data_IF_070392034184
#
_entry.id   IF_070392034184
#
_cell.length_a   1.000
_cell.length_b   1.000
_cell.length_c   1.000
_cell.angle_alpha   90.00
_cell.angle_beta   90.00
_cell.angle_gamma   90.00
#
_symmetry.space_group_name_H-M   'P 1'
#
loop_
_entity.id
_entity.type
_entity.pdbx_description
1 polymer ?
#
# COMPACT_ATOMS: atom_id res chain seq x y z
N UNK A 1 -1.28 22.16 -31.86
CA UNK A 1 -0.28 21.23 -31.79
C UNK A 1 0.39 22.37 -30.07
N UNK A 2 0.89 21.19 -28.68
CA UNK A 2 1.15 21.90 -27.83
C UNK A 2 3.13 21.33 -28.24
N UNK A 3 3.64 22.54 -28.46
CA UNK A 3 5.07 22.16 -28.29
C UNK A 3 6.14 22.75 -27.33
N UNK A 4 5.61 23.68 -27.05
CA UNK A 4 6.51 24.56 -26.15
C UNK A 4 6.12 24.54 -24.42
N UNK A 5 7.04 24.62 -23.53
CA UNK A 5 6.58 24.68 -21.77
C UNK A 5 5.74 26.16 -22.23
N UNK A 6 5.19 26.70 -22.84
CA UNK A 6 4.75 28.34 -22.58
C UNK A 6 3.26 27.83 -23.28
N UNK A 7 3.00 27.20 -24.44
CA UNK A 7 1.93 26.35 -25.27
C UNK A 7 1.48 25.70 -23.43
N UNK A 8 2.24 24.49 -23.08
CA UNK A 8 1.83 24.03 -21.75
C UNK A 8 0.73 25.39 -21.01
N UNK A 9 2.24 26.30 -20.35
CA UNK A 9 1.66 26.85 -18.83
C UNK A 9 0.19 27.85 -19.75
N UNK A 10 0.03 27.69 -21.12
CA UNK A 10 -1.63 28.61 -21.58
C UNK A 10 -2.50 27.74 -21.80
N UNK A 11 -2.29 26.54 -22.13
CA UNK A 11 -3.03 25.21 -22.05
C UNK A 11 -3.30 24.30 -20.68
N UNK A 12 -2.75 24.52 -19.51
CA UNK A 12 -3.08 24.30 -18.31
C UNK A 12 -3.66 25.30 -17.45
N UNK A 13 -3.04 26.91 -17.90
CA UNK A 13 -4.44 27.87 -17.34
C UNK A 13 -5.23 28.59 -17.77
N UNK A 14 -5.26 27.89 -18.95
CA UNK A 14 -6.73 27.92 -19.49
C UNK A 14 -7.62 26.63 -18.68
N UNK A 15 -8.87 27.24 -18.19
CA UNK A 15 -10.17 26.45 -17.42
C UNK A 15 -10.16 25.93 -18.71
N UNK A 16 -9.51 24.64 -19.10
CA UNK A 16 -9.72 23.71 -20.23
C UNK A 16 -10.50 22.63 -19.89
N UNK A 17 -11.67 21.91 -20.38
CA UNK A 17 -12.45 20.99 -20.75
C UNK A 17 -11.36 19.16 -20.32
N UNK A 18 -10.43 19.74 -21.14
CA UNK A 18 -9.40 18.23 -21.21
C UNK A 18 -8.31 18.24 -19.67
N UNK A 19 -8.19 19.82 -19.30
CA UNK A 19 -7.38 19.49 -17.75
C UNK A 19 -8.52 18.89 -16.81
N UNK A 20 -10.04 19.75 -16.53
CA UNK A 20 -11.19 18.86 -16.06
C UNK A 20 -10.94 17.38 -16.02
N UNK A 21 -11.17 17.11 -17.83
CA UNK A 21 -11.33 15.58 -17.72
C UNK A 21 -9.89 14.85 -17.39
N UNK A 22 -8.92 15.18 -17.47
CA UNK A 22 -7.63 14.36 -17.04
C UNK A 22 -7.58 14.25 -15.66
N UNK A 23 -8.18 15.43 -14.49
CA UNK A 23 -8.32 14.88 -13.47
C UNK A 23 -9.16 13.97 -12.70
N UNK A 24 -10.52 14.31 -13.73
CA UNK A 24 -11.48 12.87 -13.12
C UNK A 24 -10.97 11.58 -13.58
N UNK A 25 -10.27 11.29 -14.57
CA UNK A 25 -9.14 10.31 -15.18
C UNK A 25 -8.21 9.66 -13.99
N UNK A 26 -7.46 11.02 -13.59
CA UNK A 26 -6.26 10.35 -12.82
C UNK A 26 -6.98 9.97 -11.11
N UNK A 27 -8.26 10.23 -10.83
CA UNK A 27 -9.14 9.90 -9.32
C UNK A 27 -9.72 8.71 -9.81
N UNK A 28 -10.36 8.44 -10.88
CA UNK A 28 -11.32 7.07 -11.25
C UNK A 28 -10.60 5.99 -11.41
N UNK A 29 -9.20 6.00 -11.79
CA UNK A 29 -8.64 5.40 -12.80
C UNK A 29 -7.16 4.78 -12.24
N UNK A 30 -6.90 3.67 -12.14
CA UNK A 30 -5.20 3.49 -11.92
C UNK A 30 -4.64 3.60 -13.45
N UNK A 31 -3.46 4.58 -12.78
CA UNK A 31 -2.81 4.93 -13.46
C UNK A 31 -1.34 4.50 -14.00
N UNK A 32 -0.77 3.96 -15.08
CA UNK A 32 0.82 3.44 -15.01
C UNK A 32 1.26 4.56 -16.33
N UNK A 33 2.10 5.44 -15.34
CA UNK A 33 2.87 6.30 -16.44
C UNK A 33 4.47 5.33 -17.27
N UNK A 34 4.67 5.40 -18.14
CA UNK A 34 5.55 4.79 -19.01
C UNK A 34 6.83 5.59 -19.84
N UNK A 35 7.57 5.29 -20.15
CA UNK A 35 8.28 6.08 -20.60
C UNK A 35 9.03 7.39 -20.23
N UNK A 36 8.88 8.17 -19.10
CA UNK A 36 8.79 9.57 -18.47
C UNK A 36 10.19 9.00 -17.40
N UNK A 37 10.70 10.10 -17.19
CA UNK A 37 11.53 10.28 -16.23
C UNK A 37 10.91 11.37 -15.31
N UNK A 38 11.37 10.98 -13.60
CA UNK A 38 10.76 11.79 -12.52
C UNK A 38 11.15 13.01 -13.02
N UNK A 39 12.52 13.40 -13.43
CA UNK A 39 12.80 14.66 -13.55
C UNK A 39 11.66 15.52 -14.63
N UNK A 40 11.04 15.27 -15.96
CA UNK A 40 9.99 15.73 -16.83
C UNK A 40 9.07 16.69 -16.35
N UNK A 41 9.31 17.88 -16.85
CA UNK A 41 8.89 18.68 -16.67
C UNK A 41 7.41 19.01 -16.40
N UNK A 42 6.76 18.65 -17.84
CA UNK A 42 5.66 18.31 -18.48
C UNK A 42 4.77 17.35 -17.44
N UNK A 43 5.41 16.21 -17.00
CA UNK A 43 4.64 15.71 -16.17
C UNK A 43 4.71 15.75 -14.67
N UNK A 44 5.46 16.67 -14.11
CA UNK A 44 5.19 17.55 -13.20
C UNK A 44 4.26 18.21 -12.96
N UNK A 45 4.26 19.40 -13.94
CA UNK A 45 3.07 20.17 -14.20
C UNK A 45 1.80 19.57 -14.35
N UNK A 46 1.67 18.36 -14.89
CA UNK A 46 -0.03 17.55 -14.92
C UNK A 46 -0.49 17.18 -13.19
N UNK A 47 1.10 16.80 -12.83
CA UNK A 47 0.43 15.78 -11.46
C UNK A 47 0.44 17.60 -10.04
N UNK A 48 1.06 17.98 -10.45
CA UNK A 48 0.50 19.15 -9.69
C UNK A 48 -0.72 19.58 -9.43
N UNK A 49 -1.23 19.63 -10.80
CA UNK A 49 -2.59 20.06 -10.86
C UNK A 49 -3.42 19.12 -9.95
N UNK A 50 -3.37 17.61 -10.03
CA UNK A 50 -3.60 16.54 -9.37
C UNK A 50 -3.61 16.73 -8.13
N UNK A 51 -2.92 17.16 -7.27
CA UNK A 51 -2.49 17.51 -6.17
C UNK A 51 -3.44 18.27 -5.30
N UNK A 52 -3.64 19.24 -5.89
CA UNK A 52 -4.63 20.68 -5.40
C UNK A 52 -6.07 19.12 -5.37
N UNK A 53 -6.55 18.46 -5.96
CA UNK A 53 -7.98 17.99 -6.08
C UNK A 53 -7.93 16.52 -4.68
N UNK A 54 -6.51 15.56 -4.70
CA UNK A 54 -6.57 14.61 -3.47
C UNK A 54 -6.39 14.82 -2.08
N UNK A 55 -6.58 15.93 -1.91
CA UNK A 55 -6.34 16.22 -0.34
C UNK A 55 -7.37 15.52 0.62
N UNK A 56 -8.59 14.75 0.20
CA UNK A 56 -9.67 14.70 1.13
C UNK A 56 -10.14 12.71 0.93
N UNK A 57 -8.87 11.72 -0.04
CA UNK A 57 -9.03 10.85 0.39
C UNK A 57 -8.18 9.77 0.61
N UNK A 58 -8.23 9.09 1.99
CA UNK A 58 -7.55 8.20 2.66
C UNK A 58 -6.68 7.18 1.81
N UNK A 59 -7.28 6.83 0.53
CA UNK A 59 -6.52 5.88 -0.32
C UNK A 59 -5.62 6.58 -0.89
N UNK A 60 -4.34 5.99 -0.82
CA UNK A 60 -2.92 6.69 -1.13
C UNK A 60 -3.00 6.27 -2.52
N UNK A 61 -2.85 7.20 -4.01
CA UNK A 61 -1.82 6.90 -4.63
C UNK A 61 -2.58 5.51 -5.62
N UNK A 62 -3.24 6.19 -6.83
CA UNK A 62 -3.21 5.13 -7.50
C UNK A 62 -2.56 5.41 -8.92
N UNK A 63 -1.20 6.24 -8.83
CA UNK A 63 -0.32 5.91 -9.79
C UNK A 63 0.76 5.60 -9.94
N UNK A 64 0.79 5.01 -10.62
CA UNK A 64 2.50 4.50 -10.55
C UNK A 64 3.28 4.81 -11.81
N UNK A 65 4.45 4.73 -11.32
CA UNK A 65 5.65 5.26 -12.01
C UNK A 65 6.20 4.01 -12.56
N UNK A 66 7.14 3.51 -13.63
CA UNK A 66 7.59 2.51 -14.00
C UNK A 66 8.99 3.32 -14.52
N UNK A 67 10.23 2.83 -13.66
CA UNK A 67 11.41 3.69 -14.01
C UNK A 67 12.04 2.09 -13.73
N UNK A 68 13.23 2.47 -15.03
CA UNK A 68 14.43 0.80 -15.61
C UNK A 68 15.18 1.02 -14.33
N UNK A 69 15.58 2.53 -14.12
CA UNK A 69 17.09 2.45 -12.99
C UNK A 69 16.40 2.45 -11.54
N UNK A 70 17.48 2.12 -10.54
CA UNK A 70 17.03 1.57 -9.51
C UNK A 70 17.24 3.31 -9.04
N UNK A 71 15.94 3.62 -7.94
CA UNK A 71 15.92 5.30 -7.37
C UNK A 71 16.47 5.04 -5.93
N UNK A 72 16.45 5.98 -5.41
CA UNK A 72 16.65 6.14 -4.17
C UNK A 72 15.52 6.30 -3.29
N UNK A 73 15.39 5.55 -1.93
CA UNK A 73 14.38 5.70 -1.16
C UNK A 73 13.38 7.34 -1.16
N UNK A 74 14.31 8.31 -0.19
CA UNK A 74 14.14 9.64 -0.33
C UNK A 74 13.31 10.01 -1.30
N UNK A 75 14.10 9.83 -2.62
CA UNK A 75 13.39 10.30 -4.16
C UNK A 75 11.54 9.59 -4.32
N UNK A 76 11.53 8.54 -4.12
CA UNK A 76 10.33 7.83 -4.00
C UNK A 76 9.18 8.18 -3.11
N UNK A 77 9.95 8.70 -1.72
CA UNK A 77 9.12 8.97 -1.10
C UNK A 77 8.57 10.17 -1.04
N UNK A 78 9.56 11.40 -1.68
CA UNK A 78 9.18 13.03 -1.79
C UNK A 78 7.88 12.90 -3.04
N UNK A 79 8.40 11.66 -4.42
CA UNK A 79 7.05 11.74 -5.37
C UNK A 79 5.84 11.04 -4.64
N UNK A 80 6.01 9.83 -3.74
CA UNK A 80 4.83 9.73 -2.63
C UNK A 80 3.91 11.02 -2.14
N UNK A 81 4.77 11.26 -1.60
CA UNK A 81 4.00 12.19 -0.25
C UNK A 81 3.62 13.51 -0.94
N UNK A 82 4.21 14.32 -2.29
CA UNK A 82 3.86 15.50 -3.17
C UNK A 82 3.10 14.86 -3.87
N UNK A 83 2.54 14.23 -4.97
CA UNK A 83 2.64 13.59 -6.01
C UNK A 83 1.01 12.27 -6.12
N UNK A 84 1.25 11.52 -4.85
CA UNK A 84 0.76 10.20 -4.62
C UNK A 84 1.62 9.34 -5.59
N UNK A 85 2.51 9.42 -6.27
CA UNK A 85 3.05 8.49 -7.27
C UNK A 85 3.88 7.41 -7.07
N UNK A 86 3.54 5.96 -7.08
CA UNK A 86 4.59 5.30 -6.50
C UNK A 86 5.19 4.73 -7.75
N UNK A 87 6.53 4.71 -7.11
CA UNK A 87 7.53 4.62 -8.18
C UNK A 87 7.83 3.23 -7.78
N UNK A 88 7.86 2.13 -9.28
CA UNK A 88 8.25 0.72 -9.37
C UNK A 88 9.72 1.06 -10.43
N UNK A 89 10.67 0.94 -9.44
CA UNK A 89 12.00 0.83 -9.87
C UNK A 89 12.96 -0.69 -10.07
N UNK A 90 13.67 -0.61 -11.38
CA UNK A 90 14.50 -1.52 -11.55
C UNK A 90 13.57 -2.48 -12.56
N UNK A 91 12.49 -1.94 -13.36
CA UNK A 91 11.78 -2.75 -14.08
C UNK A 91 11.57 -2.08 -15.29
N UNK A 92 11.62 -3.03 -15.97
CA UNK A 92 11.70 -2.62 -17.77
C UNK A 92 10.16 -2.99 -18.18
N UNK A 93 9.45 -1.48 -18.84
CA UNK A 93 8.20 -2.01 -19.52
C UNK A 93 7.39 -3.23 -20.20
N UNK A 94 8.35 -3.57 -20.94
CA UNK A 94 8.36 -5.22 -21.35
C UNK A 94 8.06 -6.23 -20.21
N UNK A 95 9.17 -6.33 -18.88
CA UNK A 95 9.11 -7.02 -17.98
C UNK A 95 8.01 -6.99 -16.94
N UNK A 96 7.60 -5.52 -16.73
CA UNK A 96 6.45 -5.04 -16.04
C UNK A 96 5.12 -5.92 -16.69
N UNK A 97 4.95 -5.78 -17.85
CA UNK A 97 3.57 -5.92 -19.03
C UNK A 97 3.68 -7.83 -19.25
N UNK A 98 5.14 -8.20 -19.30
CA UNK A 98 5.09 -9.75 -19.16
C UNK A 98 4.62 -10.07 -17.30
N UNK A 99 4.63 -9.39 -16.65
CA UNK A 99 4.47 -10.03 -15.49
C UNK A 99 3.05 -9.89 -15.26
N UNK A 100 2.63 -8.44 -15.32
CA UNK A 100 1.01 -8.27 -15.48
C UNK A 100 0.39 -8.84 -16.14
N UNK A 101 0.15 -9.18 -17.49
CA UNK A 101 -0.51 -10.24 -18.15
C UNK A 101 -0.08 -11.97 -17.64
N UNK A 102 0.68 -12.05 -16.84
CA UNK A 102 0.46 -13.30 -16.25
C UNK A 102 -0.57 -13.65 -15.07
N UNK A 103 -0.88 -12.51 -14.39
CA UNK A 103 -1.79 -12.48 -13.31
C UNK A 103 -3.38 -11.66 -13.85
N UNK A 104 -3.18 -11.29 -14.92
CA UNK A 104 -4.40 -10.55 -15.22
C UNK A 104 -5.85 -11.90 -15.27
N UNK A 105 -5.23 -13.14 -15.81
CA UNK A 105 -6.19 -14.52 -15.99
C UNK A 105 -6.41 -14.88 -14.31
N UNK A 106 -5.69 -15.16 -13.51
CA UNK A 106 -6.15 -15.27 -12.19
C UNK A 106 -6.83 -14.76 -11.28
N UNK A 107 -6.62 -13.17 -11.83
CA UNK A 107 -7.14 -11.98 -11.35
C UNK A 107 -9.03 -12.37 -11.79
N UNK A 108 -9.02 -12.21 -13.30
CA UNK A 108 -10.10 -12.53 -13.69
C UNK A 108 -11.24 -13.62 -13.07
N UNK A 109 -10.57 -14.54 -12.82
CA UNK A 109 -11.57 -16.22 -12.45
C UNK A 109 -11.63 -15.86 -10.97
N UNK A 110 -11.21 -14.98 -10.03
CA UNK A 110 -11.21 -14.36 -8.82
C UNK A 110 -12.56 -13.17 -7.93
N UNK A 111 -11.94 -12.44 -9.14
CA UNK A 111 -13.09 -11.46 -9.17
C UNK A 111 -14.49 -11.18 -8.49
N UNK A 112 -15.62 -11.76 -9.14
CA UNK A 112 -16.67 -12.02 -8.71
C UNK A 112 -17.26 -12.01 -7.65
N UNK A 113 -16.37 -13.69 -7.72
CA UNK A 113 -16.58 -14.30 -5.76
C UNK A 113 -15.95 -13.22 -4.77
N UNK A 114 -14.71 -12.47 -4.99
CA UNK A 114 -14.55 -11.60 -3.63
C UNK A 114 -15.28 -10.44 -3.93
N UNK A 115 -16.04 -10.21 -4.95
CA UNK A 115 -16.58 -9.10 -4.76
C UNK A 115 -17.93 -8.92 -3.68
N UNK A 116 -18.58 -10.10 -4.13
CA UNK A 116 -19.90 -11.06 -3.14
C UNK A 116 -19.36 -11.00 -2.27
N UNK A 117 -18.35 -11.66 -1.70
CA UNK A 117 -17.84 -12.13 -0.23
C UNK A 117 -17.88 -10.70 0.60
N UNK A 118 -17.06 -9.81 -0.11
CA UNK A 118 -16.84 -8.04 0.64
C UNK A 118 -18.06 -7.84 0.77
N UNK A 119 -18.97 -8.21 -0.08
CA UNK A 119 -20.27 -7.16 0.26
C UNK A 119 -20.98 -8.23 1.21
N UNK A 120 -20.85 -9.41 1.21
CA UNK A 120 -21.56 -9.94 2.68
C UNK A 120 -20.48 -9.59 3.81
N UNK A 121 -19.75 -9.67 3.54
CA UNK A 121 -18.72 -9.65 5.51
C UNK A 121 -19.12 -7.98 5.48
N UNK A 122 -19.68 -6.93 4.70
CA UNK A 122 -19.65 -5.74 5.23
C UNK A 122 -21.00 -4.87 5.20
N UNK A 123 -22.16 -5.54 4.27
CA UNK A 123 -23.51 -5.18 4.44
C UNK A 123 -24.19 -6.32 5.88
N UNK A 124 -23.88 -7.91 5.49
CA UNK A 124 -24.51 -9.17 6.28
C UNK A 124 -23.68 -9.22 7.14
N UNK A 125 -22.72 -8.51 7.54
CA UNK A 125 -22.10 -8.36 9.02
C UNK A 125 -21.80 -10.58 9.50
N UNK A 126 -21.08 -10.98 7.86
CA UNK A 126 -20.62 -12.11 7.61
C UNK A 126 -19.05 -12.09 8.02
N UNK A 127 -18.48 -13.27 8.60
CA UNK A 127 -16.84 -13.42 8.75
C UNK A 127 -16.48 -14.10 7.45
N UNK A 128 -15.51 -13.70 7.32
CA UNK A 128 -14.12 -14.38 6.46
C UNK A 128 -13.37 -16.07 7.05
N UNK A 129 -13.82 -17.19 6.42
CA UNK A 129 -13.30 -18.37 6.70
C UNK A 129 -12.03 -18.06 7.48
N UNK A 130 -11.57 -18.99 8.44
CA UNK A 130 -10.26 -19.05 8.92
C UNK A 130 -8.76 -19.84 7.71
N UNK A 131 -9.80 -20.64 7.30
CA UNK A 131 -8.73 -21.16 6.26
C UNK A 131 -8.73 -20.16 5.29
N UNK A 132 -9.59 -18.84 4.99
CA UNK A 132 -8.98 -18.27 4.02
C UNK A 132 -8.33 -17.44 4.22
N UNK A 133 -8.11 -16.78 5.48
CA UNK A 133 -7.22 -15.83 6.14
C UNK A 133 -6.03 -16.13 7.01
N UNK A 134 -5.99 -17.71 6.78
CA UNK A 134 -3.97 -18.48 6.34
C UNK A 134 -3.84 -18.00 5.52
N UNK A 135 -4.18 -18.24 4.08
CA UNK A 135 -3.81 -17.92 3.47
C UNK A 135 -2.34 -16.34 3.50
N UNK A 136 -1.64 -16.78 2.14
CA UNK A 136 -0.69 -15.01 2.33
C UNK A 136 -1.62 -13.95 1.59
N UNK A 137 -2.60 -14.18 0.58
CA UNK A 137 -3.10 -13.50 -0.59
C UNK A 137 -3.92 -12.91 -0.15
N UNK A 138 -4.80 -13.40 0.92
CA UNK A 138 -6.23 -13.35 1.17
C UNK A 138 -6.73 -11.87 1.45
N UNK A 139 -5.68 -11.13 2.08
CA UNK A 139 -5.69 -9.33 2.69
C UNK A 139 -5.44 -8.45 1.62
N UNK A 140 -4.58 -8.97 0.44
CA UNK A 140 -4.55 -8.24 -0.46
C UNK A 140 -5.80 -8.28 -1.35
N UNK A 141 -6.49 -9.47 -1.16
CA UNK A 141 -7.84 -9.66 -2.21
C UNK A 141 -8.62 -9.27 -1.22
N UNK A 142 -9.09 -8.72 0.40
CA UNK A 142 -9.75 -7.99 0.50
C UNK A 142 -9.38 -6.44 0.44
N UNK A 143 -8.57 -6.24 0.36
CA UNK A 143 -7.96 -4.79 0.10
C UNK A 143 -8.70 -4.33 -1.28
N UNK A 144 -8.31 -5.23 -1.94
CA UNK A 144 -9.09 -4.84 -3.60
C UNK A 144 -10.07 -5.10 -3.71
N UNK A 145 -10.90 -5.83 -2.83
CA UNK A 145 -12.38 -5.84 -2.87
C UNK A 145 -13.05 -4.67 -1.98
N UNK A 146 -12.70 -4.37 -1.25
CA UNK A 146 -12.91 -3.04 -0.78
C UNK A 146 -12.79 -1.83 -1.75
N UNK A 147 -11.82 -1.00 -2.12
CA UNK A 147 -11.85 -0.17 -2.98
C UNK A 147 -12.78 -0.53 -4.61
N UNK A 148 -12.36 -1.72 -4.83
CA UNK A 148 -13.25 -2.16 -6.17
C UNK A 148 -15.17 -2.15 -5.72
N UNK A 149 -15.21 -2.24 -4.51
CA UNK A 149 -16.61 -2.60 -4.57
C UNK A 149 -17.08 -0.83 -3.92
N UNK A 150 -16.64 0.06 -4.13
CA UNK A 150 -16.59 1.53 -3.63
C UNK A 150 -16.99 1.95 -2.46
N UNK A 151 -16.28 0.99 -1.66
CA UNK A 151 -16.88 1.24 0.20
C UNK A 151 -15.59 2.04 0.50
N UNK A 152 -15.45 3.29 1.17
CA UNK A 152 -14.77 4.09 1.86
C UNK A 152 -13.57 3.79 2.85
N UNK A 153 -12.42 3.48 2.86
CA UNK A 153 -11.86 3.27 3.99
C UNK A 153 -12.25 4.72 5.53
N UNK A 154 -12.51 5.48 5.09
CA UNK A 154 -13.60 5.94 6.52
C UNK A 154 -14.52 5.48 6.79
N UNK A 155 -15.30 4.42 6.44
CA UNK A 155 -15.91 3.63 6.82
C UNK A 155 -16.21 3.24 8.04
N UNK A 156 -16.70 2.88 9.30
CA UNK A 156 -17.12 2.45 10.49
C UNK A 156 -17.01 1.27 10.37
N UNK A 157 -17.96 0.93 9.23
CA UNK A 157 -18.29 -0.63 8.84
C UNK A 157 -16.87 -1.36 8.57
N UNK A 158 -16.10 -0.88 7.56
CA UNK A 158 -14.88 -1.31 6.85
C UNK A 158 -13.55 -1.23 7.86
N UNK A 159 -13.67 0.02 8.95
CA UNK A 159 -12.85 -0.15 10.24
C UNK A 159 -13.21 -1.64 11.23
N UNK A 160 -14.33 -1.76 11.66
CA UNK A 160 -14.63 -3.01 12.05
C UNK A 160 -14.33 -4.46 11.80
N UNK A 161 -14.78 -4.33 10.67
CA UNK A 161 -14.10 -5.57 9.37
C UNK A 161 -12.49 -5.90 9.58
N UNK A 162 -11.85 -4.45 9.11
CA UNK A 162 -10.30 -4.41 9.01
C UNK A 162 -9.92 -5.09 10.76
N UNK A 163 -10.60 -4.81 11.77
CA UNK A 163 -10.03 -4.72 13.28
C UNK A 163 -10.23 -6.09 13.39
N UNK A 164 -11.55 -6.90 13.02
CA UNK A 164 -11.84 -8.14 13.39
C UNK A 164 -10.94 -9.06 12.28
N UNK A 165 -10.40 -9.03 11.17
CA UNK A 165 -9.52 -9.40 10.58
C UNK A 165 -7.81 -9.67 10.70
N UNK A 166 -7.55 -8.21 11.67
CA UNK A 166 -6.31 -8.28 12.20
C UNK A 166 -6.35 -9.25 13.30
N UNK A 167 -7.43 -9.14 14.26
CA UNK A 167 -7.31 -9.60 15.90
C UNK A 167 -7.56 -11.28 15.33
N UNK A 168 -8.47 -11.74 14.37
CA UNK A 168 -8.00 -13.45 14.02
C UNK A 168 -6.55 -13.28 13.23
N UNK A 169 -6.41 -12.56 12.78
CA UNK A 169 -4.52 -12.95 12.02
C UNK A 169 -3.86 -13.19 12.92
N UNK A 170 -3.66 -12.48 14.40
CA UNK A 170 -2.95 -12.18 15.41
C UNK A 170 -2.89 -13.85 16.11
N UNK A 171 -4.57 -14.10 16.63
CA UNK A 171 -4.78 -15.45 17.25
C UNK A 171 -4.70 -16.66 16.23
N UNK A 172 -4.18 -16.27 14.90
CA UNK A 172 -3.73 -17.47 14.06
C UNK A 172 -2.15 -17.88 14.49
N UNK A 173 -1.53 -16.43 14.82
CA UNK A 173 0.08 -16.45 15.34
C UNK A 173 0.33 -17.98 16.68
N UNK A 174 -1.01 -17.37 17.44
CA UNK A 174 -1.07 -18.36 18.70
C UNK A 174 -0.96 -19.87 18.60
N UNK A 175 -1.47 -20.73 17.31
CA UNK A 175 -1.72 -21.24 16.75
C UNK A 175 -0.54 -22.25 16.82
N UNK A 176 -0.46 -23.88 17.47
CA UNK A 176 1.23 -24.69 17.22
C UNK A 176 1.17 -24.60 15.68
N UNK A 177 2.32 -24.51 15.74
CA UNK A 177 2.90 -24.70 14.25
C UNK A 177 2.79 -23.03 13.34
N UNK A 178 2.24 -22.50 13.90
CA UNK A 178 1.92 -21.12 13.27
C UNK A 178 3.00 -20.42 12.07
N UNK A 179 4.32 -20.94 11.84
CA UNK A 179 5.38 -20.33 11.61
C UNK A 179 5.29 -19.62 10.52
N UNK A 180 4.21 -19.36 9.90
CA UNK A 180 3.97 -19.03 8.16
C UNK A 180 2.88 -17.99 8.60
N UNK A 181 1.90 -18.19 9.74
CA UNK A 181 1.40 -16.87 10.10
C UNK A 181 1.56 -15.72 10.54
N UNK A 182 3.16 -15.72 11.34
CA UNK A 182 3.46 -14.60 11.61
C UNK A 182 4.09 -14.01 10.45
N UNK A 183 4.80 -14.69 9.28
CA UNK A 183 5.23 -13.74 8.17
C UNK A 183 3.91 -13.49 7.42
N UNK A 184 2.73 -14.02 6.81
CA UNK A 184 1.78 -13.37 6.96
C UNK A 184 1.46 -12.27 7.12
N UNK A 185 1.22 -12.13 8.54
CA UNK A 185 0.86 -11.17 9.30
C UNK A 185 1.95 -10.07 9.13
N UNK A 186 3.24 -9.88 9.21
CA UNK A 186 4.09 -8.89 9.09
C UNK A 186 4.16 -8.79 7.40
N UNK A 187 3.82 -9.28 6.69
CA UNK A 187 3.91 -9.11 4.61
C UNK A 187 2.06 -8.28 4.88
N UNK A 188 1.36 -8.51 5.63
CA UNK A 188 0.00 -7.59 5.50
C UNK A 188 -0.05 -6.68 6.03
N UNK A 189 0.35 -6.01 7.46
CA UNK A 189 1.03 -4.74 7.69
C UNK A 189 1.82 -3.89 6.75
N UNK A 190 2.67 -4.72 6.19
CA UNK A 190 3.85 -3.84 5.62
C UNK A 190 3.05 -3.85 3.63
N UNK A 191 1.90 -4.50 3.74
CA UNK A 191 1.05 -4.22 2.44
C UNK A 191 0.27 -3.17 3.03
N UNK A 192 -0.21 -2.82 3.77
CA UNK A 192 -1.50 -2.05 4.34
C UNK A 192 -0.72 -0.54 4.43
N UNK A 193 0.52 -0.50 5.16
CA UNK A 193 1.39 0.53 5.51
C UNK A 193 2.27 1.13 4.42
N UNK A 194 2.30 0.33 3.23
CA UNK A 194 2.90 0.76 2.11
C UNK A 194 1.08 1.57 1.08
N UNK A 195 0.04 1.37 1.68
CA UNK A 195 -1.15 1.61 0.58
C UNK A 195 -2.20 2.82 1.25
N UNK A 196 -2.03 3.05 2.69
CA UNK A 196 -2.01 4.14 3.59
C UNK A 196 -1.67 4.42 4.40
N UNK A 197 -1.87 5.82 4.74
CA UNK A 197 -1.52 7.10 5.25
C UNK A 197 -2.23 6.93 6.93
N UNK A 198 -1.73 6.09 7.98
CA UNK A 198 -2.40 5.37 8.88
C UNK A 198 -2.42 6.39 10.04
N UNK A 199 -1.24 7.12 10.18
CA UNK A 199 -1.45 8.23 10.87
C UNK A 199 -2.55 9.26 11.09
N UNK A 200 -3.07 9.12 12.05
CA UNK A 200 -4.31 10.33 12.14
C UNK A 200 -5.75 9.56 12.02
N UNK A 201 -5.93 8.20 11.34
CA UNK A 201 -6.84 8.00 11.07
C UNK A 201 -7.38 6.50 12.07
N UNK A 202 -8.88 6.56 12.06
CA UNK A 202 -9.22 5.66 12.85
C UNK A 202 -8.99 4.28 12.87
N UNK A 203 -7.78 3.64 12.07
CA UNK A 203 -6.83 2.27 12.14
C UNK A 203 -5.75 2.69 12.93
N UNK A 204 -5.63 3.69 13.43
CA UNK A 204 -3.82 4.07 14.21
C UNK A 204 -3.80 3.09 15.18
N UNK A 205 -4.80 3.35 15.90
CA UNK A 205 -4.06 2.63 17.08
C UNK A 205 -4.24 0.86 16.88
N UNK A 206 -5.29 0.29 16.39
CA UNK A 206 -5.49 -0.82 15.73
C UNK A 206 -4.37 -1.70 15.07
N UNK A 207 -3.96 -0.25 13.98
CA UNK A 207 -2.31 -1.05 13.42
C UNK A 207 -1.29 -1.00 14.20
N UNK A 208 -1.01 0.08 14.88
CA UNK A 208 -0.02 -0.38 15.57
C UNK A 208 0.43 -1.38 16.80
N UNK A 209 -1.10 -1.30 17.19
CA UNK A 209 -1.03 -2.57 18.02
C UNK A 209 -0.94 -3.79 17.39
N UNK A 210 -1.38 -4.37 16.13
CA UNK A 210 -0.77 -5.27 15.52
C UNK A 210 0.49 -5.30 14.66
N UNK A 211 1.23 -3.75 14.54
CA UNK A 211 2.51 -3.62 14.65
C UNK A 211 3.53 -4.25 15.35
N UNK A 212 3.26 -4.00 16.51
CA UNK A 212 3.92 -4.45 18.18
C UNK A 212 4.21 -5.36 18.09
N UNK A 213 2.81 -6.12 18.01
CA UNK A 213 2.63 -7.79 17.86
C UNK A 213 3.65 -8.27 16.92
N UNK A 214 3.39 -7.76 15.58
CA UNK A 214 4.44 -8.93 14.69
C UNK A 214 5.66 -8.47 15.25
N UNK A 215 6.71 -7.39 15.34
CA UNK A 215 8.10 -6.73 15.70
C UNK A 215 8.36 -7.25 16.64
N UNK A 216 7.15 -7.72 18.36
CA UNK A 216 8.24 -8.50 19.36
C UNK A 216 7.99 -10.23 19.14
N UNK A 217 7.52 -10.74 17.99
CA UNK A 217 7.41 -11.50 17.72
C UNK A 217 8.10 -12.27 16.29
N UNK A 218 9.11 -11.52 16.14
CA UNK A 218 10.40 -11.51 15.11
C UNK A 218 11.72 -11.24 15.92
N UNK A 219 12.62 -12.78 15.36
CA UNK A 219 13.80 -12.95 15.70
C UNK A 219 14.73 -12.52 14.37
N UNK A 220 15.94 -12.44 14.37
CA UNK A 220 16.71 -12.32 13.41
C UNK A 220 17.51 -13.42 13.37
N UNK A 221 18.09 -14.60 14.18
CA UNK A 221 18.50 -15.98 14.29
C UNK A 221 17.18 -16.85 14.46
N UNK A 222 16.93 -17.75 13.73
CA UNK A 222 16.24 -19.17 14.29
C UNK A 222 16.02 -19.28 15.84
N UNK A 223 14.65 -19.47 16.19
CA UNK A 223 14.66 -19.56 17.11
C UNK A 223 13.45 -19.82 17.40
N UNK A 224 13.06 -21.02 18.36
CA UNK A 224 11.29 -21.58 18.69
C UNK A 224 10.60 -20.45 19.21
N UNK A 225 9.66 -20.04 18.70
CA UNK A 225 8.27 -19.35 18.95
C UNK A 225 8.60 -18.03 18.46
N UNK A 226 9.79 -17.39 18.00
CA UNK A 226 10.01 -16.19 16.98
C UNK A 226 10.18 -16.42 15.73
N UNK A 227 9.63 -15.98 14.19
CA UNK A 227 9.57 -15.87 13.43
C UNK A 227 10.64 -15.02 12.50
N UNK A 228 11.64 -15.79 12.17
CA UNK A 228 13.22 -15.09 11.47
C UNK A 228 12.28 -14.69 9.84
N UNK A 229 11.16 -15.52 9.41
CA UNK A 229 10.86 -14.95 8.14
C UNK A 229 9.99 -13.50 8.68
N UNK A 230 9.59 -13.53 9.01
CA UNK A 230 8.67 -12.05 9.53
C UNK A 230 9.75 -11.01 9.89
N UNK A 231 10.94 -11.16 10.42
CA UNK A 231 12.25 -10.24 10.61
C UNK A 231 12.63 -10.11 9.08
N UNK A 232 12.60 -11.13 8.36
CA UNK A 232 12.86 -10.34 6.81
C UNK A 232 12.16 -9.76 6.38
N UNK A 233 10.93 -10.08 5.94
CA UNK A 233 9.91 -9.53 5.41
C UNK A 233 9.95 -7.82 5.85
N UNK A 234 10.14 -7.21 7.08
CA UNK A 234 10.50 -6.22 7.72
C UNK A 234 11.69 -5.44 7.58
N UNK A 235 12.65 -6.67 7.60
CA UNK A 235 13.94 -5.70 7.16
C UNK A 235 14.27 -5.96 5.55
N UNK A 236 13.50 -6.09 4.62
CA UNK A 236 13.58 -6.22 3.14
C UNK A 236 12.25 -5.53 3.02
N UNK A 237 10.98 -5.04 3.40
CA UNK A 237 10.14 -4.23 2.77
C UNK A 237 9.91 -2.87 3.81
N UNK A 238 10.79 -2.90 5.04
CA UNK A 238 10.94 -0.94 5.04
C UNK A 238 10.45 0.07 4.49
N UNK A 239 11.35 -0.38 3.65
CA UNK A 239 11.77 0.98 2.75
C UNK A 239 10.40 1.35 1.89
N UNK A 240 9.73 0.27 1.40
CA UNK A 240 8.27 0.62 0.87
C UNK A 240 7.10 1.15 1.83
N UNK A 241 7.29 1.16 3.20
CA UNK A 241 6.17 1.82 3.60
C UNK A 241 5.84 3.57 3.15
N UNK A 242 5.09 4.03 3.87
CA UNK A 242 5.00 5.27 3.59
C UNK A 242 5.66 6.28 4.61
N UNK A 243 6.31 7.18 4.13
CA UNK A 243 7.22 7.88 4.66
C UNK A 243 6.73 8.15 6.30
N UNK A 244 5.50 8.56 6.39
CA UNK A 244 4.29 9.34 7.83
C UNK A 244 4.49 7.72 8.56
N UNK A 245 3.84 6.48 7.73
CA UNK A 245 3.99 5.05 8.80
C UNK A 245 5.71 5.31 9.28
N UNK A 246 6.47 4.92 8.40
CA UNK A 246 7.95 4.62 8.56
C UNK A 246 8.23 5.42 10.35
N UNK A 247 8.01 6.55 10.09
CA UNK A 247 7.20 7.47 11.27
C UNK A 247 7.19 7.57 12.29
N UNK A 248 5.78 7.31 12.02
CA UNK A 248 4.79 7.02 13.02
C UNK A 248 5.75 5.25 13.72
N UNK A 249 5.74 4.26 12.79
CA UNK A 249 5.89 3.04 13.53
C UNK A 249 6.93 3.37 14.80
N UNK A 250 8.37 3.75 13.58
CA UNK A 250 9.62 4.23 14.86
C UNK A 250 9.49 4.88 15.71
N UNK A 251 8.36 5.89 16.00
CA UNK A 251 8.37 6.76 17.46
C UNK A 251 8.10 6.27 18.22
N UNK A 252 6.66 4.76 17.69
CA UNK A 252 6.14 3.98 19.08
C UNK A 252 6.88 2.42 19.61
N UNK A 253 7.71 2.55 18.28
CA UNK A 253 8.34 1.01 18.14
C UNK A 253 10.14 1.61 19.25
N UNK A 254 10.77 2.28 19.40
CA UNK A 254 11.77 3.15 20.08
C UNK A 254 12.54 2.72 21.17
N UNK A 255 10.69 2.46 21.74
CA UNK A 255 10.64 2.51 23.38
C UNK A 255 11.05 0.58 23.49
N UNK A 256 10.69 -0.25 22.62
CA UNK A 256 10.87 -1.60 23.36
C UNK A 256 12.50 -1.57 22.83
N UNK A 257 12.75 -2.50 23.85
CA UNK A 257 14.27 -2.84 23.96
C UNK A 257 15.05 -3.57 23.11
N UNK A 258 14.23 -4.41 22.31
CA UNK A 258 14.82 -5.30 21.23
C UNK A 258 15.50 -4.82 19.94
N UNK A 259 16.81 -5.23 20.06
CA UNK A 259 18.03 -5.07 19.08
C UNK A 259 17.67 -5.11 17.64
N UNK A 260 16.83 -6.40 17.59
CA UNK A 260 16.09 -6.62 16.42
C UNK A 260 15.08 -5.67 15.38
N UNK A 261 14.59 -4.54 16.48
CA UNK A 261 13.64 -3.94 16.13
C UNK A 261 14.25 -2.40 15.55
N UNK A 262 15.40 -2.19 16.32
CA UNK A 262 16.11 -1.23 15.99
C UNK A 262 16.81 -1.52 15.01
N UNK A 263 17.55 -2.67 14.19
CA UNK A 263 18.17 -2.91 13.52
C UNK A 263 17.50 -2.61 11.96
N UNK A 264 16.13 -2.49 12.27
CA UNK A 264 14.97 -2.10 11.08
C UNK A 264 14.85 -0.77 11.17
N UNK A 265 13.90 -0.16 11.88
CA UNK A 265 13.54 1.12 11.87
C UNK A 265 14.86 2.32 12.57
N UNK A 266 16.04 1.93 12.16
CA UNK A 266 17.28 2.75 11.57
C UNK A 266 17.31 3.11 10.48
N UNK A 267 16.71 2.41 9.57
CA UNK A 267 16.96 2.64 8.20
C UNK A 267 16.33 3.35 7.22
N UNK A 268 16.84 4.37 6.12
CA UNK A 268 16.28 5.06 5.44
C UNK A 268 15.20 5.85 5.82
N UNK A 269 15.78 7.27 7.06
CA UNK A 269 15.24 8.65 7.44
C UNK A 269 15.94 8.83 5.81
#
# INVERSE_FOLDING_TARGET
>A
MVVTSEDYFRFINGNSYFSNKLSTVLHENTIVILGYSLSDANLKAIINEYKVFSRDNVMSSNIFLISRGKLLQPIKDYYFSCFGIRVIDKTEVSDFFRKLNKKIPEAKKIKDKLRHSIKSVIKNGREYKIEFLKLEDSFYHIISSISSSGYSWNDEKVLNVFCDIIDKKIDLTKESGAWEQYEHLAKWLIYFGSLFEVKGTNFEKKYIHAVEHSMTYMNKPYETGYSWRAYLAWKTKWPSLTASNRSLIKSKMEEIPLQQIHDIISKFI
#
